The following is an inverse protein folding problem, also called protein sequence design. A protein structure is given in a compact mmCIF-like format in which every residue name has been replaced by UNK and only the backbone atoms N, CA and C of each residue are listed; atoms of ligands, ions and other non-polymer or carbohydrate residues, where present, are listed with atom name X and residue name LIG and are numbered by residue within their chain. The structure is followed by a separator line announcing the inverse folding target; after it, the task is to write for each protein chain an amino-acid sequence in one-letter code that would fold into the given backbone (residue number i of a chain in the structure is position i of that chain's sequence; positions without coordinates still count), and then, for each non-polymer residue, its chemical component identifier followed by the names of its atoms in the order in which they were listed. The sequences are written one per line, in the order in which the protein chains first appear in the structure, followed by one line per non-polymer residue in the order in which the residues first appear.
data_IF_505662109854
#
_entry.id   IF_505662109854
#
_cell.length_a   1.000
_cell.length_b   1.000
_cell.length_c   1.000
_cell.angle_alpha   90.00
_cell.angle_beta   90.00
_cell.angle_gamma   90.00
#
_symmetry.space_group_name_H-M   'P 1'
#
loop_
_entity.id
_entity.type
_entity.pdbx_description
1 polymer ?
#
# COMPACT_ATOMS: atom_id res chain seq x y z
N UNK A 1 -20.97 -18.45 0.96
CA UNK A 1 -20.99 -20.03 1.68
C UNK A 1 -21.64 -20.61 1.96
N UNK A 2 -22.60 -21.70 2.49
CA UNK A 2 -23.93 -22.32 3.05
C UNK A 2 -22.72 -22.39 4.27
N UNK A 3 -23.60 -22.23 5.49
CA UNK A 3 -23.02 -22.47 7.10
C UNK A 3 -22.75 -23.99 7.10
N UNK A 4 -23.37 -24.86 6.45
CA UNK A 4 -23.32 -26.38 6.75
C UNK A 4 -22.24 -26.95 5.96
N UNK A 5 -21.80 -26.31 4.62
CA UNK A 5 -19.98 -25.69 4.14
C UNK A 5 -19.41 -25.40 4.61
N UNK A 6 -19.24 -24.18 5.53
CA UNK A 6 -18.48 -23.43 6.21
C UNK A 6 -18.27 -24.50 7.48
N UNK A 7 -18.51 -25.29 8.22
CA UNK A 7 -18.49 -26.05 9.44
C UNK A 7 -18.15 -27.64 9.14
N UNK A 8 -18.48 -27.86 7.79
CA UNK A 8 -17.48 -29.22 7.30
C UNK A 8 -16.17 -28.63 6.93
N UNK A 9 -15.41 -27.58 6.13
CA UNK A 9 -13.78 -27.16 5.94
C UNK A 9 -13.58 -26.97 7.49
N UNK A 10 -14.32 -26.15 8.36
CA UNK A 10 -13.87 -25.89 9.35
C UNK A 10 -13.14 -27.44 10.44
N UNK A 11 -14.05 -28.13 10.55
CA UNK A 11 -14.08 -29.69 11.38
C UNK A 11 -13.03 -30.44 10.59
N UNK A 12 -12.85 -30.51 9.37
CA UNK A 12 -12.08 -31.03 8.26
C UNK A 12 -10.36 -30.52 8.70
N UNK A 13 -9.89 -28.98 8.52
CA UNK A 13 -9.04 -28.16 8.90
C UNK A 13 -8.75 -28.70 10.21
N UNK A 14 -9.28 -28.25 11.49
CA UNK A 14 -9.56 -28.55 12.87
C UNK A 14 -8.67 -30.19 13.44
N UNK A 15 -9.24 -31.13 12.50
CA UNK A 15 -8.82 -32.42 12.61
C UNK A 15 -7.79 -33.03 11.23
N UNK A 16 -7.02 -31.96 11.06
CA UNK A 16 -5.62 -32.53 10.27
C UNK A 16 -6.36 -32.68 9.20
N UNK A 17 -7.06 -32.79 8.36
CA UNK A 17 -7.28 -33.14 7.06
C UNK A 17 -7.28 -32.85 6.09
N UNK A 18 -7.28 -31.28 6.19
CA UNK A 18 -6.99 -29.91 5.57
C UNK A 18 -6.02 -29.37 5.76
N UNK A 19 -4.93 -29.26 5.09
CA UNK A 19 -3.66 -28.62 6.23
C UNK A 19 -3.33 -27.09 6.14
N UNK A 20 -4.56 -26.93 4.69
CA UNK A 20 -4.30 -25.02 4.86
C UNK A 20 -5.95 -24.24 4.04
N UNK A 21 -6.10 -23.01 4.95
CA UNK A 21 -7.74 -22.80 4.63
C UNK A 21 -7.66 -21.27 4.49
N UNK A 22 -7.55 -21.10 3.10
CA UNK A 22 -8.08 -19.92 2.79
C UNK A 22 -9.54 -19.15 3.32
N UNK A 23 -9.21 -18.00 3.49
CA UNK A 23 -10.58 -17.27 4.63
C UNK A 23 -10.35 -15.90 4.32
N UNK A 24 -11.35 -15.25 4.61
CA UNK A 24 -11.68 -13.64 5.07
C UNK A 24 -11.64 -13.45 6.20
N UNK A 25 -11.56 -12.46 7.16
CA UNK A 25 -11.55 -11.84 8.20
C UNK A 25 -12.85 -12.21 8.88
N UNK A 26 -14.24 -12.54 8.32
CA UNK A 26 -15.39 -13.67 9.03
C UNK A 26 -15.49 -14.99 9.51
N UNK A 27 -14.09 -15.99 8.97
CA UNK A 27 -14.02 -17.12 9.74
C UNK A 27 -13.17 -16.67 10.93
N UNK A 28 -13.01 -15.61 11.45
CA UNK A 28 -11.88 -15.92 12.87
C UNK A 28 -12.75 -15.84 14.07
N UNK A 29 -13.93 -15.76 13.62
CA UNK A 29 -14.76 -15.71 15.13
C UNK A 29 -14.77 -17.79 15.83
N UNK A 30 -14.18 -17.93 17.10
CA UNK A 30 -14.03 -18.58 17.67
C UNK A 30 -13.51 -19.84 16.99
N UNK A 31 -12.16 -19.65 16.15
CA UNK A 31 -11.22 -20.90 16.18
C UNK A 31 -10.33 -20.69 17.25
N UNK A 32 -9.98 -22.02 17.46
CA UNK A 32 -8.81 -21.98 18.70
C UNK A 32 -8.43 -23.28 18.14
N UNK A 33 -7.37 -23.24 17.31
CA UNK A 33 -6.37 -24.42 16.75
C UNK A 33 -4.98 -24.37 17.53
N UNK A 34 -4.50 -24.60 18.60
CA UNK A 34 -3.25 -24.68 19.01
C UNK A 34 -2.38 -24.88 17.97
N UNK A 35 -2.03 -25.61 17.10
CA UNK A 35 -0.86 -26.10 16.32
C UNK A 35 -0.79 -25.36 14.89
N UNK A 36 -1.31 -23.83 14.78
CA UNK A 36 -0.88 -23.46 13.66
C UNK A 36 -0.02 -23.02 13.75
N UNK A 37 0.62 -23.29 12.25
CA UNK A 37 2.33 -23.06 11.98
C UNK A 37 2.80 -21.84 11.07
N UNK A 38 1.83 -21.46 10.29
CA UNK A 38 1.65 -19.84 9.26
C UNK A 38 -0.02 -19.56 9.21
N UNK A 39 0.38 -18.40 9.18
CA UNK A 39 -0.96 -17.25 9.22
C UNK A 39 -0.63 -16.47 8.05
N UNK A 40 -1.00 -16.26 7.15
CA UNK A 40 -0.66 -15.79 5.79
C UNK A 40 -1.46 -14.78 5.60
N UNK A 41 -1.20 -13.65 5.41
CA UNK A 41 -2.14 -12.16 5.03
C UNK A 41 -2.15 -11.80 3.48
N UNK A 42 -3.01 -12.57 2.57
CA UNK A 42 -2.72 -11.98 1.41
C UNK A 42 -2.77 -10.73 0.98
N UNK A 43 -3.40 -9.88 1.51
CA UNK A 43 -3.39 -8.47 1.56
C UNK A 43 -3.40 -7.87 2.76
N UNK A 44 -3.17 -6.46 2.83
CA UNK A 44 -2.64 -5.67 3.91
C UNK A 44 -4.48 -5.73 5.01
N UNK A 45 -4.44 -5.65 5.79
CA UNK A 45 -4.97 -5.85 7.32
C UNK A 45 -5.91 -4.40 6.98
N UNK A 46 -6.85 -4.59 7.91
CA UNK A 46 -7.38 -3.12 7.23
C UNK A 46 -7.12 -2.20 8.92
N UNK A 47 -6.37 -2.72 9.40
CA UNK A 47 -5.89 -2.27 10.94
C UNK A 47 -4.56 -2.41 11.59
N UNK A 48 -3.43 -2.15 11.98
CA UNK A 48 -2.56 -3.01 13.36
C UNK A 48 -3.71 -4.08 14.01
N UNK A 49 -4.67 -3.71 14.91
CA UNK A 49 -5.39 -4.42 15.79
C UNK A 49 -5.97 -5.41 14.88
N UNK A 50 -6.21 -5.29 13.57
CA UNK A 50 -6.78 -6.65 13.12
C UNK A 50 -5.76 -7.44 13.13
N UNK A 51 -4.64 -7.35 12.50
CA UNK A 51 -3.66 -7.82 12.38
C UNK A 51 -2.98 -8.52 13.71
N UNK A 52 -2.66 -7.95 14.31
CA UNK A 52 -2.17 -8.59 15.36
C UNK A 52 -3.38 -9.31 15.98
N UNK A 53 -5.06 -9.16 15.96
CA UNK A 53 -5.53 -10.48 15.77
C UNK A 53 -5.59 -11.87 14.99
N UNK A 54 -5.14 -11.10 13.88
CA UNK A 54 -5.48 -12.63 12.62
C UNK A 54 -4.38 -13.14 12.79
N UNK A 55 -2.91 -12.47 13.10
CA UNK A 55 -1.49 -12.98 13.32
C UNK A 55 -1.54 -14.04 14.77
N UNK A 56 -2.20 -13.66 15.85
CA UNK A 56 -2.02 -14.06 17.06
C UNK A 56 -3.04 -15.35 16.99
N UNK A 57 -3.48 -16.01 15.92
CA UNK A 57 -3.59 -17.52 15.76
C UNK A 57 -2.54 -18.60 15.43
N UNK A 58 -1.54 -18.13 15.02
CA UNK A 58 -0.44 -18.64 14.92
C UNK A 58 0.30 -19.34 16.33
N UNK A 59 0.44 -20.57 16.36
CA UNK A 59 1.65 -20.63 17.89
C UNK A 59 1.16 -20.68 19.03
N UNK A 60 -0.38 -21.24 19.43
CA UNK A 60 -0.88 -20.62 20.57
C UNK A 60 -0.45 -22.19 21.27
N UNK A 61 -0.32 -23.25 21.14
CA UNK A 61 0.75 -24.23 21.27
C UNK A 61 2.54 -24.20 22.09
N UNK A 62 2.72 -22.67 21.89
CA UNK A 62 4.12 -22.27 22.45
C UNK A 62 5.30 -22.73 20.95
N UNK A 63 5.10 -23.57 20.11
CA UNK A 63 5.71 -23.42 18.89
C UNK A 63 6.00 -22.85 17.87
N UNK A 64 7.27 -23.06 17.49
CA UNK A 64 7.58 -22.05 16.34
C UNK A 64 6.33 -21.69 15.47
N UNK A 65 6.24 -20.30 15.11
CA UNK A 65 5.35 -20.28 14.00
C UNK A 65 5.95 -19.06 13.56
N UNK A 66 4.86 -18.59 12.06
CA UNK A 66 5.26 -17.58 11.91
C UNK A 66 4.18 -16.81 11.16
N UNK A 67 4.13 -15.32 10.30
CA UNK A 67 2.89 -14.55 10.39
C UNK A 67 3.46 -13.72 9.08
N UNK A 68 2.98 -14.35 8.10
CA UNK A 68 3.87 -13.92 6.60
C UNK A 68 2.44 -12.73 6.00
N UNK A 69 3.13 -11.66 6.02
CA UNK A 69 2.44 -10.36 5.02
C UNK A 69 2.72 -10.35 3.68
N UNK A 70 1.74 -10.46 2.89
CA UNK A 70 2.22 -10.36 1.39
C UNK A 70 1.32 -8.79 1.10
N UNK A 71 2.35 -7.44 0.84
CA UNK A 71 2.35 -6.37 0.99
C UNK A 71 2.43 -5.66 -0.82
N UNK A 72 1.34 -5.02 -1.16
CA UNK A 72 1.56 -4.40 -2.16
C UNK A 72 0.69 -2.66 -1.99
N UNK A 73 1.08 -1.94 -1.84
CA UNK A 73 0.77 -0.76 -1.59
C UNK A 73 -0.66 -0.58 -2.57
N UNK A 74 -0.45 -1.07 -3.94
CA UNK A 74 -2.11 -1.17 -4.65
C UNK A 74 -3.07 -1.56 -3.96
N UNK A 75 -3.34 -2.51 -2.97
CA UNK A 75 -3.45 -3.24 -1.88
C UNK A 75 -4.88 -2.19 -1.25
N UNK A 76 -4.47 -1.00 -0.85
CA UNK A 76 -5.13 0.19 -0.24
C UNK A 76 -6.23 0.36 -1.00
N UNK A 77 -6.31 0.59 -2.13
CA UNK A 77 -7.36 0.73 -3.06
C UNK A 77 -8.48 0.41 -2.71
N UNK A 78 -8.50 -0.96 -2.69
CA UNK A 78 -10.06 -1.76 -2.12
C UNK A 78 -10.06 -1.33 -1.00
N UNK A 79 -9.32 -1.03 0.07
CA UNK A 79 -9.80 -0.77 1.92
C UNK A 79 -10.37 1.02 1.29
N UNK A 80 -9.76 1.44 0.59
CA UNK A 80 -10.05 3.16 0.65
C UNK A 80 -12.09 3.07 -0.15
N UNK A 81 -11.77 2.39 -1.26
CA UNK A 81 -12.75 1.99 -1.64
C UNK A 81 -14.44 1.35 -0.91
N UNK A 82 -13.98 0.44 -0.08
CA UNK A 82 -14.47 -0.06 1.10
C UNK A 82 -15.56 1.22 2.18
N UNK A 83 -14.21 1.82 2.21
CA UNK A 83 -13.96 3.42 3.79
C UNK A 83 -15.22 4.80 2.49
N UNK A 84 -14.69 4.40 1.28
CA UNK A 84 -15.86 5.47 0.51
C UNK A 84 -17.30 5.13 0.54
N UNK A 85 -17.65 3.73 0.21
CA UNK A 85 -18.76 3.14 -0.04
C UNK A 85 -19.61 2.72 1.02
N UNK A 86 -19.03 2.93 2.22
CA UNK A 86 -19.20 2.42 3.62
C UNK A 86 -20.33 3.71 4.17
N UNK A 87 -21.62 3.48 4.40
CA UNK A 87 -22.58 4.06 5.12
C UNK A 87 -22.59 4.84 6.48
N UNK A 88 -20.83 4.89 6.93
CA UNK A 88 -20.70 5.19 8.28
C UNK A 88 -20.59 6.59 8.43
N UNK A 89 -20.36 7.12 9.71
CA UNK A 89 -20.28 8.86 9.47
C UNK A 89 -19.14 9.12 8.85
N UNK A 90 -18.70 10.63 8.67
CA UNK A 90 -17.48 10.91 8.09
C UNK A 90 -16.42 10.75 9.39
N UNK A 91 -16.77 11.05 10.55
CA UNK A 91 -15.53 10.86 11.88
C UNK A 91 -14.99 9.02 11.95
N UNK A 92 -15.84 8.21 11.55
CA UNK A 92 -16.04 6.73 11.28
C UNK A 92 -14.76 6.81 10.35
N UNK A 93 -15.25 7.50 9.17
CA UNK A 93 -14.53 7.10 7.79
C UNK A 93 -12.95 7.44 8.20
N UNK A 94 -12.76 8.73 8.60
CA UNK A 94 -11.57 9.40 8.95
C UNK A 94 -10.66 8.13 9.82
N UNK A 95 -11.22 7.81 11.16
CA UNK A 95 -10.85 6.56 11.80
C UNK A 95 -10.08 5.56 11.44
N UNK A 96 -11.10 4.70 10.25
CA UNK A 96 -10.59 3.93 9.42
C UNK A 96 -9.61 4.19 8.45
N UNK A 97 -9.77 5.52 7.72
CA UNK A 97 -8.27 5.96 6.67
C UNK A 97 -7.04 6.00 8.06
N UNK A 98 -7.26 6.47 8.86
CA UNK A 98 -6.05 6.97 9.70
C UNK A 98 -5.81 5.28 10.14
N UNK A 99 -6.15 4.26 10.90
CA UNK A 99 -5.69 2.98 10.60
C UNK A 99 -5.12 2.41 9.60
N UNK A 100 -5.54 2.39 8.36
CA UNK A 100 -5.19 1.98 6.77
C UNK A 100 -3.89 2.88 6.75
N UNK A 101 -3.35 4.28 6.92
CA UNK A 101 -2.26 4.92 6.77
C UNK A 101 -1.28 4.19 8.03
N UNK A 102 -1.43 3.82 9.22
CA UNK A 102 -1.34 3.24 10.27
C UNK A 102 -0.25 1.95 9.46
N UNK A 103 -0.93 0.88 8.77
CA UNK A 103 -1.21 -0.53 8.29
C UNK A 103 0.37 0.31 7.14
N UNK A 104 -0.09 0.76 6.06
CA UNK A 104 0.51 1.64 4.91
C UNK A 104 2.10 1.84 5.59
N UNK A 105 2.30 2.79 7.10
CA UNK A 105 3.36 3.40 7.33
C UNK A 105 3.80 1.87 8.03
N UNK A 106 3.52 1.03 8.75
CA UNK A 106 4.31 -0.17 9.19
C UNK A 106 4.56 -0.96 8.19
N UNK A 107 3.87 -1.19 6.89
CA UNK A 107 4.47 -1.67 6.16
C UNK A 107 6.03 -1.33 5.21
N UNK A 108 5.55 -0.33 4.83
CA UNK A 108 6.32 0.52 3.96
C UNK A 108 7.93 0.76 4.93
N UNK A 109 8.09 0.99 6.21
CA UNK A 109 9.19 0.82 7.17
C UNK A 109 9.68 -0.27 7.75
N UNK A 110 8.63 -1.46 7.58
CA UNK A 110 9.34 -3.06 7.55
C UNK A 110 9.59 -3.01 6.50
N UNK A 111 9.83 -2.95 5.52
CA UNK A 111 10.05 -3.11 4.00
C UNK A 111 11.86 -2.90 3.72
N UNK A 112 11.87 -1.31 4.49
CA UNK A 112 12.96 -0.70 4.41
C UNK A 112 14.46 -1.37 5.44
N UNK A 113 13.75 -1.36 6.45
CA UNK A 113 14.59 -2.03 7.61
C UNK A 113 14.68 -3.70 6.84
N UNK A 114 14.05 -4.62 6.40
CA UNK A 114 14.45 -5.81 5.63
C UNK A 114 15.52 -5.51 4.79
N UNK A 115 15.34 -4.45 3.73
CA UNK A 115 16.12 -4.36 2.54
C UNK A 115 17.40 -3.98 2.98
N UNK A 116 17.31 -3.35 4.09
CA UNK A 116 18.91 -2.69 4.53
C UNK A 116 19.37 -3.66 5.49
N UNK A 117 19.06 -4.74 5.66
CA UNK A 117 19.39 -5.65 7.24
C UNK A 117 19.61 -6.99 6.83
N UNK A 118 19.32 -7.17 5.51
CA UNK A 118 19.74 -8.59 4.81
C UNK A 118 20.27 -9.62 5.50
N UNK A 119 20.54 -9.95 6.61
CA UNK A 119 20.78 -11.40 7.46
C UNK A 119 20.36 -11.90 8.88
N UNK A 120 19.86 -10.65 9.54
CA UNK A 120 19.71 -10.59 10.67
C UNK A 120 18.17 -9.97 11.33
N UNK A 121 17.52 -10.88 10.99
CA UNK A 121 15.48 -9.96 11.32
C UNK A 121 15.10 -9.87 12.57
N UNK A 122 16.23 -10.62 13.71
CA UNK A 122 14.98 -10.98 14.79
C UNK A 122 14.69 -9.52 16.13
N UNK A 123 15.49 -8.66 16.00
CA UNK A 123 15.48 -7.42 17.09
C UNK A 123 15.22 -6.11 17.05
N UNK A 124 15.10 -5.74 16.07
CA UNK A 124 15.21 -3.94 15.76
C UNK A 124 13.41 -3.93 15.06
N UNK A 125 12.91 -5.06 14.43
CA UNK A 125 11.83 -5.07 14.27
C UNK A 125 10.53 -4.82 14.87
N UNK A 126 9.94 -3.73 14.89
CA UNK A 126 8.75 -3.46 15.88
C UNK A 126 7.10 -4.06 15.42
N UNK A 127 6.85 -5.25 16.68
CA UNK A 127 5.55 -5.86 16.62
C UNK A 127 4.70 -4.81 16.40
N UNK A 128 3.21 -4.88 16.01
CA UNK A 128 2.21 -4.39 15.07
C UNK A 128 1.72 -3.76 16.26
N UNK A 129 1.46 -4.10 17.40
CA UNK A 129 1.20 -3.71 19.00
C UNK A 129 2.37 -2.36 19.20
N UNK A 130 3.13 -2.75 19.16
CA UNK A 130 4.61 -1.43 19.13
C UNK A 130 4.32 -0.65 18.06
N UNK A 131 4.19 -0.92 17.13
CA UNK A 131 4.33 0.31 15.96
C UNK A 131 2.74 0.72 16.24
N UNK A 132 2.27 0.50 16.46
CA UNK A 132 0.24 0.76 16.76
C UNK A 132 0.67 2.44 17.64
N UNK A 133 1.63 2.29 18.98
CA UNK A 133 1.72 3.29 19.72
C UNK A 133 2.81 4.60 19.23
N UNK A 134 3.49 4.10 17.93
CA UNK A 134 4.61 5.30 17.70
C UNK A 134 3.67 6.47 16.51
N UNK A 135 4.07 7.82 16.94
CA UNK A 135 3.82 9.04 16.67
C UNK A 135 4.28 9.62 15.13
N UNK A 136 5.15 9.11 14.81
CA UNK A 136 6.24 9.80 13.87
C UNK A 136 6.74 8.53 13.16
N UNK A 137 6.58 7.72 12.25
CA UNK A 137 6.95 7.13 11.58
C UNK A 137 7.61 6.87 10.71
N UNK A 138 7.41 8.01 9.61
CA UNK A 138 8.04 8.14 8.55
C UNK A 138 9.08 9.04 8.31
N UNK A 139 10.44 8.96 8.17
CA UNK A 139 11.65 10.08 8.20
C UNK A 139 11.30 10.89 7.46
N UNK A 140 11.97 11.94 7.63
CA UNK A 140 11.76 13.56 7.28
C UNK A 140 12.19 13.37 5.98
N UNK A 141 12.03 14.00 5.00
CA UNK A 141 12.71 14.63 3.65
C UNK A 141 13.71 14.65 3.63
N UNK A 142 15.36 14.22 2.97
CA UNK A 142 16.59 15.14 2.70
C UNK A 142 16.54 16.40 1.94
N UNK A 143 17.47 16.46 1.57
CA UNK A 143 17.24 17.61 1.11
C UNK A 143 16.91 17.99 -0.84
N UNK A 144 17.59 16.46 -1.03
CA UNK A 144 17.06 16.27 -2.32
C UNK A 144 16.07 15.77 -3.03
N UNK A 145 15.43 14.81 -1.97
CA UNK A 145 14.17 14.17 -1.66
C UNK A 145 13.02 15.54 -1.58
N UNK A 146 13.24 16.63 -0.98
CA UNK A 146 12.23 18.11 -0.45
C UNK A 146 12.21 18.51 -2.17
N UNK A 147 13.03 18.76 -3.06
CA UNK A 147 12.89 19.19 -4.43
C UNK A 147 11.76 18.66 -5.54
N UNK A 148 12.29 17.26 -5.08
CA UNK A 148 11.33 16.62 -5.78
C UNK A 148 9.78 16.12 -5.31
N UNK A 149 9.58 16.07 -4.17
CA UNK A 149 8.61 16.82 -3.36
C UNK A 149 7.69 17.58 -3.72
N UNK A 150 8.71 18.99 -3.55
CA UNK A 150 8.11 19.99 -4.08
C UNK A 150 6.94 20.18 -5.54
N UNK A 151 8.65 19.58 -6.68
CA UNK A 151 8.43 19.42 -7.99
C UNK A 151 6.80 18.90 -8.37
N UNK A 152 6.59 17.80 -7.41
CA UNK A 152 5.59 16.93 -8.00
C UNK A 152 3.95 17.93 -7.27
N UNK A 153 3.98 18.32 -5.93
CA UNK A 153 3.10 19.24 -4.94
C UNK A 153 2.48 19.90 -5.81
N UNK A 154 3.68 21.29 -6.72
CA UNK A 154 3.54 22.40 -7.90
C UNK A 154 2.94 21.86 -8.77
N UNK A 155 3.25 20.83 -9.58
CA UNK A 155 2.58 20.93 -10.70
C UNK A 155 1.28 19.77 -10.18
N UNK A 156 0.67 19.00 -9.32
CA UNK A 156 -0.51 18.64 -9.30
C UNK A 156 -1.22 19.77 -8.79
N UNK A 157 -0.49 20.76 -8.31
CA UNK A 157 -1.56 22.22 -7.87
C UNK A 157 -1.92 23.12 -8.93
N UNK A 158 -0.78 22.81 -9.84
CA UNK A 158 -1.41 23.90 -11.27
C UNK A 158 -2.11 23.02 -12.41
N UNK A 159 -2.12 21.36 -12.46
CA UNK A 159 -2.80 20.26 -13.19
C UNK A 159 -4.31 20.25 -12.94
N UNK A 160 -4.17 20.18 -11.05
CA UNK A 160 -5.49 19.58 -10.69
C UNK A 160 -5.27 17.72 -9.84
N UNK A 161 -6.10 17.53 -10.65
CA UNK A 161 -6.25 15.68 -10.80
C UNK A 161 -5.00 14.88 -11.05
N UNK A 162 -4.10 14.41 -10.86
CA UNK A 162 -3.44 13.67 -11.56
C UNK A 162 -3.58 11.86 -11.33
N UNK A 163 -3.63 10.86 -12.27
CA UNK A 163 -3.77 9.88 -11.97
C UNK A 163 -2.57 9.14 -11.10
N UNK A 164 -2.13 8.37 -10.13
CA UNK A 164 -1.21 7.86 -9.94
C UNK A 164 0.14 6.95 -10.52
N UNK A 165 -0.79 6.28 -11.28
CA UNK A 165 0.02 5.36 -12.66
C UNK A 165 0.81 6.26 -13.36
N UNK A 166 0.60 7.60 -13.93
CA UNK A 166 1.02 7.91 -14.61
C UNK A 166 2.32 8.95 -13.99
N UNK A 167 2.33 9.14 -12.60
CA UNK A 167 3.77 9.68 -11.99
C UNK A 167 4.47 8.50 -11.49
N UNK A 168 3.98 7.23 -11.13
CA UNK A 168 4.76 6.51 -10.96
C UNK A 168 5.55 5.89 -12.60
N UNK A 169 5.01 5.90 -13.83
CA UNK A 169 5.19 5.55 -15.51
C UNK A 169 6.57 6.81 -15.46
N UNK A 170 6.06 8.23 -15.12
CA UNK A 170 7.06 9.41 -15.55
C UNK A 170 8.13 8.88 -14.59
N UNK A 171 7.73 8.89 -13.57
CA UNK A 171 9.57 8.61 -12.83
C UNK A 171 10.26 7.49 -13.38
N UNK A 172 9.69 6.12 -13.30
CA UNK A 172 10.55 4.95 -13.74
C UNK A 172 11.27 4.76 -14.85
N UNK A 173 10.97 6.24 -15.95
CA UNK A 173 11.69 6.67 -17.01
C UNK A 173 12.29 7.83 -16.73
N UNK A 174 12.44 8.47 -15.42
CA UNK A 174 13.73 9.12 -14.94
C UNK A 174 15.06 8.47 -14.62
N UNK A 175 16.30 8.98 -15.17
CA UNK A 175 16.85 7.96 -14.77
C UNK A 175 18.13 10.00 -14.22
N UNK A 176 17.41 10.67 -13.25
CA UNK A 176 17.81 11.88 -13.24
C UNK A 176 18.73 11.59 -11.78
N UNK A 177 18.57 10.99 -10.47
CA UNK A 177 19.38 10.08 -9.61
C UNK A 177 19.40 8.99 -9.42
N UNK A 178 20.09 8.47 -9.46
CA UNK A 178 20.14 6.78 -9.25
C UNK A 178 20.60 6.40 -7.90
N UNK A 179 20.59 7.66 -6.97
CA UNK A 179 20.13 7.20 -5.25
C UNK A 179 19.07 7.81 -5.44
N UNK A 180 17.77 7.77 -5.98
CA UNK A 180 16.57 8.27 -5.87
C UNK A 180 15.52 7.40 -6.01
N UNK A 181 14.91 6.56 -4.85
CA UNK A 181 13.78 6.13 -4.89
C UNK A 181 12.19 6.59 -4.91
N UNK A 182 12.22 7.66 -6.60
CA UNK A 182 10.76 8.45 -6.72
C UNK A 182 9.51 7.21 -6.41
N UNK A 183 9.44 6.02 -6.51
CA UNK A 183 8.13 5.58 -6.06
C UNK A 183 8.12 6.05 -4.11
N UNK A 184 9.16 5.70 -3.88
CA UNK A 184 9.28 5.53 -2.29
C UNK A 184 9.07 7.25 -1.56
N UNK A 185 9.73 8.22 -2.75
CA UNK A 185 8.84 9.48 -2.57
C UNK A 185 7.20 9.86 -2.59
N UNK A 186 6.84 9.25 -3.74
CA UNK A 186 5.33 9.48 -4.02
C UNK A 186 4.69 9.08 -3.11
N UNK A 187 5.07 7.40 -2.32
CA UNK A 187 4.36 7.04 -1.48
C UNK A 187 4.38 7.46 -0.02
N UNK A 188 5.47 8.01 0.62
CA UNK A 188 6.07 9.04 1.60
C UNK A 188 5.35 10.10 1.76
N UNK A 189 5.15 11.03 0.70
CA UNK A 189 3.98 12.52 0.40
C UNK A 189 2.54 12.13 0.92
N UNK A 190 2.27 11.13 0.00
CA UNK A 190 0.55 10.47 0.41
C UNK A 190 0.88 9.98 2.08
N UNK A 191 1.38 9.38 2.59
CA UNK A 191 1.44 8.47 3.96
C UNK A 191 1.74 9.97 4.36
N UNK A 192 2.45 10.97 4.41
CA UNK A 192 2.75 12.13 5.29
C UNK A 192 1.13 12.98 5.28
N UNK A 193 0.12 12.58 4.04
CA UNK A 193 -0.91 13.38 4.34
C UNK A 193 -0.38 15.01 2.92
N UNK A 194 0.57 14.61 2.48
CA UNK A 194 0.77 15.88 1.37
C UNK A 194 0.28 15.70 0.55
N UNK A 195 -0.38 15.03 -0.20
CA UNK A 195 -1.24 14.38 -1.74
C UNK A 195 -2.47 13.43 -0.44
N UNK A 196 -3.91 13.92 -1.39
CA UNK A 196 -4.98 12.97 -0.95
C UNK A 196 -5.43 11.87 -2.15
N UNK A 197 -5.33 10.89 -2.02
CA UNK A 197 -6.02 9.85 -2.93
C UNK A 197 -7.69 10.24 -3.11
N UNK A 198 -8.42 10.45 -4.07
CA UNK A 198 -9.64 10.46 -4.40
C UNK A 198 -9.78 9.48 -5.30
N UNK A 199 -10.72 8.74 -4.76
CA UNK A 199 -11.16 7.52 -5.70
C UNK A 199 -12.16 7.89 -6.87
N UNK A 200 -12.05 8.57 -8.05
CA UNK A 200 -13.28 8.14 -9.28
C UNK A 200 -14.13 6.70 -9.26
N UNK A 201 -15.13 7.32 -9.23
CA UNK A 201 -16.05 5.59 -8.97
C UNK A 201 -17.10 5.75 -10.63
N UNK A 202 -16.43 5.15 -11.47
CA UNK A 202 -17.59 5.18 -12.45
C UNK A 202 -18.70 3.51 -11.69
N UNK A 203 -19.86 3.25 -12.32
CA UNK A 203 -21.08 2.41 -11.72
C UNK A 203 -20.28 0.92 -12.36
N UNK A 204 -19.34 0.49 -13.39
CA UNK A 204 -18.86 -1.00 -13.58
C UNK A 204 -17.28 -1.17 -13.50
N UNK A 205 -16.40 -0.46 -13.54
CA UNK A 205 -14.67 0.21 -13.54
C UNK A 205 -14.22 -0.03 -12.53
N UNK A 206 -12.80 -0.93 -12.18
CA UNK A 206 -12.14 -0.70 -11.02
C UNK A 206 -12.31 1.19 -10.70
N UNK A 207 -11.96 1.63 -9.46
CA UNK A 207 -11.77 2.86 -8.98
C UNK A 207 -10.36 3.43 -9.05
N UNK A 208 -10.37 4.49 -9.94
CA UNK A 208 -9.37 5.47 -10.74
C UNK A 208 -8.95 6.33 -9.23
N UNK A 209 -7.47 5.89 -9.12
CA UNK A 209 -6.71 6.84 -8.28
C UNK A 209 -6.51 7.96 -8.53
N UNK A 210 -7.21 9.21 -8.39
CA UNK A 210 -6.85 10.71 -8.51
C UNK A 210 -6.12 10.99 -7.30
N UNK A 211 -4.69 11.99 -7.70
CA UNK A 211 -4.44 12.66 -6.70
C UNK A 211 -4.46 14.39 -6.80
N UNK A 212 -4.77 14.81 -5.42
CA UNK A 212 -4.97 16.06 -5.35
C UNK A 212 -3.77 16.58 -4.12
N UNK A 213 -3.38 18.10 -4.04
CA UNK A 213 -2.92 18.42 -2.96
C UNK A 213 -3.71 18.76 -2.11
N UNK A 214 -3.09 18.25 -0.55
CA UNK A 214 -3.82 18.43 0.34
C UNK A 214 -3.73 20.13 0.80
N UNK A 215 -4.27 20.51 1.89
CA UNK A 215 -3.73 22.09 2.78
C UNK A 215 -2.51 21.77 3.71
N UNK A 216 -1.80 20.35 3.70
CA UNK A 216 -0.93 20.34 4.20
C UNK A 216 0.46 20.67 2.91
N UNK A 217 0.03 19.71 1.91
CA UNK A 217 1.03 19.77 0.98
C UNK A 217 1.31 21.05 0.38
N UNK A 218 0.13 21.81 -0.11
CA UNK A 218 0.13 23.60 -0.42
C UNK A 218 0.67 24.42 0.57
N UNK A 219 0.66 24.49 2.01
CA UNK A 219 1.56 25.03 2.81
C UNK A 219 2.77 24.37 2.76
N UNK A 220 3.50 23.03 2.36
CA UNK A 220 4.67 22.76 2.24
C UNK A 220 4.86 23.07 1.04
N UNK A 221 4.58 23.74 -0.43
CA UNK A 221 4.73 23.92 -1.22
C UNK A 221 5.28 25.46 -1.43
N UNK A 222 4.41 26.57 -0.60
CA UNK A 222 4.64 27.65 -0.57
C UNK A 222 5.88 27.99 0.46
N UNK A 223 6.28 27.04 1.47
CA UNK A 223 7.45 27.42 2.16
C UNK A 223 8.93 27.15 1.00
N UNK A 224 8.53 26.24 0.10
CA UNK A 224 9.78 25.86 -0.17
C UNK A 224 9.70 25.72 -2.14
N UNK A 225 8.67 26.94 -2.32
CA UNK A 225 9.26 27.04 -3.49
C UNK A 225 10.35 27.88 -4.72
N UNK A 226 10.57 29.12 -3.52
CA UNK A 226 11.55 29.84 -3.92
C UNK A 226 13.32 28.86 -4.35
N UNK A 227 13.05 27.83 -3.59
CA UNK A 227 14.17 26.93 -3.44
C UNK A 227 14.63 25.74 -5.00
N UNK A 228 12.92 25.81 -5.50
CA UNK A 228 13.02 25.08 -6.73
C UNK A 228 13.18 25.79 -8.14
N UNK A 229 13.06 27.20 -8.19
CA UNK A 229 12.82 28.23 -9.30
C UNK A 229 14.47 28.67 -8.99
N UNK A 230 15.64 28.03 -7.94
CA UNK A 230 17.09 28.40 -7.83
C UNK A 230 17.92 27.38 -8.44
N UNK A 231 17.59 25.74 -9.15
CA UNK A 231 17.98 24.84 -9.94
C UNK A 231 17.38 24.88 -11.19
N UNK A 232 18.67 24.85 -12.19
CA UNK A 232 18.56 24.77 -13.42
C UNK A 232 17.74 23.03 -13.60
N UNK A 233 18.62 22.25 -13.37
CA UNK A 233 17.66 20.66 -13.47
C UNK A 233 16.75 20.15 -12.69
N UNK A 234 16.29 20.68 -11.81
CA UNK A 234 15.03 20.79 -11.35
C UNK A 234 13.94 21.74 -12.10
N UNK A 235 13.93 22.60 -12.53
CA UNK A 235 13.69 23.19 -13.53
C UNK A 235 12.31 22.87 -15.03
N UNK A 236 14.10 21.68 -15.78
CA UNK A 236 14.30 20.92 -16.79
C UNK A 236 12.87 20.02 -16.30
N UNK A 237 13.30 19.34 -15.04
CA UNK A 237 12.24 18.01 -14.71
C UNK A 237 11.01 18.68 -14.47
N UNK A 238 10.66 19.59 -13.69
CA UNK A 238 9.31 20.05 -13.74
C UNK A 238 8.56 20.24 -14.98
N UNK A 239 9.34 20.73 -15.97
CA UNK A 239 8.65 21.33 -17.41
C UNK A 239 8.61 19.88 -17.84
N UNK A 240 9.21 18.60 -17.76
CA UNK A 240 9.13 17.22 -18.19
C UNK A 240 7.94 16.73 -18.04
N UNK A 241 8.09 16.64 -16.67
CA UNK A 241 6.49 16.44 -15.55
C UNK A 241 4.98 17.04 -16.51
N UNK A 242 5.49 18.60 -16.38
CA UNK A 242 4.14 19.03 -17.18
C UNK A 242 3.76 18.30 -18.26
N UNK A 243 4.82 18.40 -19.26
CA UNK A 243 4.50 17.89 -20.81
C UNK A 243 3.50 16.50 -20.55
N UNK A 244 4.35 15.86 -19.95
CA UNK A 244 3.66 14.30 -19.78
C UNK A 244 2.53 14.16 -19.11
N UNK A 245 2.59 15.09 -17.93
CA UNK A 245 0.95 15.01 -17.01
C UNK A 245 -0.14 15.47 -18.43
N UNK A 246 0.50 16.62 -18.78
CA UNK A 246 -1.03 17.16 -19.94
C UNK A 246 -1.29 16.06 -20.98
N UNK A 247 -0.17 15.65 -21.59
CA UNK A 247 -0.22 14.25 -22.47
C UNK A 247 -1.39 13.39 -21.79
N UNK A 248 -0.91 12.45 -20.70
CA UNK A 248 -1.77 11.68 -20.21
C UNK A 248 -2.71 11.42 -19.35
N UNK A 249 -3.06 12.45 -18.77
CA UNK A 249 -4.07 12.80 -18.20
C UNK A 249 -5.23 13.31 -18.56
N UNK A 250 -5.21 14.16 -20.12
CA UNK A 250 -6.20 14.36 -21.05
C UNK A 250 -6.96 12.66 -21.78
N UNK A 251 -6.01 12.02 -21.26
CA UNK A 251 -6.71 10.41 -21.71
C UNK A 251 -7.58 9.91 -21.06
N UNK A 252 -8.46 10.81 -20.53
CA UNK A 252 -9.67 10.20 -20.11
C UNK A 252 -10.79 9.75 -21.22
N UNK A 253 -10.96 10.12 -21.95
CA UNK A 253 -11.58 9.41 -23.07
C UNK A 253 -11.23 8.10 -23.98
N UNK A 254 -9.58 8.27 -24.31
CA UNK A 254 -8.99 7.10 -25.60
C UNK A 254 -9.31 5.45 -25.30
N UNK A 255 -8.82 5.34 -23.71
CA UNK A 255 -8.51 4.21 -23.48
C UNK A 255 -10.06 3.76 -22.82
N UNK A 256 -11.18 4.50 -23.43
CA UNK A 256 -12.74 3.57 -23.11
C UNK A 256 -13.19 2.93 -24.16
N UNK A 257 -12.49 2.85 -25.51
CA UNK A 257 -12.90 1.97 -26.83
C UNK A 257 -12.45 1.16 -26.90
N UNK A 258 -11.42 0.84 -26.12
CA UNK A 258 -10.54 -0.61 -26.61
C UNK A 258 -9.84 -1.22 -25.50
N UNK A 259 -11.06 -2.31 -25.08
CA UNK A 259 -10.49 -3.23 -23.80
C UNK A 259 -11.46 -4.02 -23.45
N UNK A 260 -12.66 -4.75 -24.24
CA UNK A 260 -13.33 -5.96 -24.21
C UNK A 260 -13.25 -6.94 -25.31
N UNK A 261 -11.70 -7.02 -25.75
CA UNK A 261 -11.78 -8.22 -26.51
C UNK A 261 -10.56 -9.04 -25.93
N UNK A 262 -11.32 -10.36 -25.06
CA UNK A 262 -10.64 -10.76 -24.70
C UNK A 262 -9.39 -11.57 -24.78
N UNK A 263 -8.65 -11.35 -23.89
CA UNK A 263 -6.56 -11.69 -23.95
C UNK A 263 -6.92 -13.01 -23.38
N UNK A 264 -7.23 -13.83 -23.80
CA UNK A 264 -7.13 -15.45 -23.54
C UNK A 264 -5.85 -15.24 -22.59
N UNK A 265 -5.46 -15.28 -21.52
CA UNK A 265 -4.09 -15.07 -20.78
C UNK A 265 -3.91 -16.94 -21.07
N UNK A 266 -3.28 -17.29 -21.84
CA UNK A 266 -2.18 -18.77 -22.04
C UNK A 266 -1.19 -18.35 -20.62
N UNK A 267 -1.85 -19.23 -19.49
CA UNK A 267 -1.09 -19.75 -18.54
C UNK A 267 -0.06 -20.30 -18.75
N UNK A 268 1.13 -19.66 -19.23
CA UNK A 268 1.93 -20.55 -19.66
C UNK A 268 2.45 -20.48 -17.90
N UNK A 269 2.62 -21.69 -17.24
CA UNK A 269 2.83 -21.84 -15.44
C UNK A 269 4.23 -21.78 -16.10
N UNK A 270 5.17 -20.56 -15.94
CA UNK A 270 6.71 -19.98 -15.40
C UNK A 270 6.36 -20.47 -14.01
N UNK A 271 7.44 -21.01 -13.98
CA UNK A 271 7.55 -21.18 -12.26
C UNK A 271 7.07 -20.13 -11.32
N UNK A 272 6.04 -20.47 -10.28
CA UNK A 272 5.65 -19.15 -9.50
C UNK A 272 6.38 -18.82 -8.64
N UNK A 273 7.65 -18.75 -8.47
CA UNK A 273 8.43 -18.46 -7.59
C UNK A 273 9.15 -16.80 -7.88
N UNK A 274 9.22 -16.41 -9.05
CA UNK A 274 9.22 -15.46 -8.98
C UNK A 274 7.86 -13.84 -9.13
N UNK A 275 7.50 -14.45 -8.37
CA UNK A 275 6.06 -13.57 -7.19
C UNK A 275 6.50 -13.48 -6.03
N UNK A 276 7.32 -14.04 -6.01
CA UNK A 276 8.56 -13.80 -4.02
C UNK A 276 8.96 -12.90 -4.10
N UNK A 277 9.09 -12.11 -4.92
CA UNK A 277 10.89 -11.04 -5.08
C UNK A 277 10.14 -9.58 -4.06
N UNK A 278 8.95 -9.88 -3.87
CA UNK A 278 7.81 -8.75 -3.00
C UNK A 278 7.49 -9.02 -1.54
N UNK A 279 7.57 -10.11 -1.01
CA UNK A 279 7.19 -10.80 0.06
C UNK A 279 7.85 -10.42 1.24
N UNK A 280 6.64 -10.17 2.69
CA UNK A 280 8.08 -9.78 3.66
C UNK A 280 7.56 -11.52 4.55
N UNK A 281 8.29 -12.16 5.42
CA UNK A 281 8.00 -12.91 6.27
C UNK A 281 8.43 -12.62 7.78
N UNK A 282 7.37 -12.27 8.54
CA UNK A 282 7.48 -11.86 9.90
C UNK A 282 7.45 -13.33 10.49
N UNK A 283 9.11 -13.53 10.89
CA UNK A 283 9.42 -14.64 11.93
C UNK A 283 8.45 -13.88 13.23
N UNK A 284 7.25 -14.38 14.01
CA UNK A 284 7.14 -13.52 15.46
C UNK A 284 7.21 -14.79 16.37
N UNK A 285 8.10 -15.29 16.56
CA UNK A 285 8.76 -15.43 17.83
C UNK A 285 7.10 -15.29 19.10
N UNK A 286 6.55 -15.94 18.65
CA UNK A 286 5.36 -16.27 20.05
C UNK A 286 5.66 -16.58 21.45
#
# INVERSE_FOLDING_TARGET
MSEKRRQINQDKWMNGKIRLLCATTAFGMGIDKENVRFVVHYSIPRSLMDFTQESGRAGRDGEPSECILLYDFNDQFRILREIKEGFESTSFKQIKLNNLLKVLNYCEKYCDDYNKNNEELSSSILPPNRFAKIKNLIEPFNEKEINIVCIILEKIDQIGNVKLKNLFQFFEQQNYCSEINYEKIIRQIILCGYLRISLLTNSFKRPLPLLSISLKGFALLEQFKILIESREEFIKLNKELEVYLIKYNNEIEEDEEEGDEGEELSIKLTNNLDLLDNYFVMSSHC
#
